data_IF_547551975509
#
_entry.id   IF_547551975509
#
_cell.length_a   1.000
_cell.length_b   1.000
_cell.length_c   1.000
_cell.angle_alpha   90.00
_cell.angle_beta   90.00
_cell.angle_gamma   90.00
#
_symmetry.space_group_name_H-M   'P 1'
#
loop_
_entity.id
_entity.type
_entity.pdbx_description
1 polymer ?
#
# COMPACT_ATOMS: atom_id res chain seq x y z
N UNK A 1 -12.72 -8.14 9.40
CA UNK A 1 -13.18 -6.81 8.90
C UNK A 1 -12.60 -5.62 7.81
N UNK A 2 -13.02 -5.43 6.63
CA UNK A 2 -12.32 -4.83 6.25
C UNK A 2 -12.11 -3.02 6.52
N UNK A 3 -11.33 -2.27 5.99
CA UNK A 3 -11.25 -0.81 6.44
C UNK A 3 -11.11 -0.24 4.94
N UNK A 4 -11.74 1.20 4.95
CA UNK A 4 -11.27 2.20 3.81
C UNK A 4 -10.68 3.36 4.56
N UNK A 5 -9.19 3.46 4.17
CA UNK A 5 -8.42 4.23 5.17
C UNK A 5 -7.65 5.18 4.31
N UNK A 6 -7.35 6.37 4.64
CA UNK A 6 -6.67 7.16 4.03
C UNK A 6 -4.82 6.43 4.72
N UNK A 7 -4.33 6.39 4.48
CA UNK A 7 -2.82 5.90 4.69
C UNK A 7 -2.03 7.13 4.18
N UNK A 8 -0.92 7.25 5.30
CA UNK A 8 0.17 8.38 5.20
C UNK A 8 1.37 7.56 4.84
N UNK A 9 2.00 7.63 3.82
CA UNK A 9 3.48 7.06 3.26
C UNK A 9 4.41 7.77 4.07
N UNK A 10 5.16 6.36 4.82
CA UNK A 10 6.09 6.46 5.46
C UNK A 10 7.41 6.64 5.28
N UNK A 11 7.59 5.89 4.38
CA UNK A 11 8.75 5.64 3.65
C UNK A 11 8.65 4.83 1.88
N UNK A 12 9.76 5.19 1.28
CA UNK A 12 9.23 4.45 -0.05
C UNK A 12 11.03 4.21 -0.20
N UNK A 13 10.90 2.97 -1.16
CA UNK A 13 12.75 2.65 -1.31
C UNK A 13 12.65 1.78 -2.61
N UNK A 14 13.46 2.13 -3.71
CA UNK A 14 13.86 1.04 -4.62
C UNK A 14 14.45 0.67 -4.22
N UNK A 15 14.05 -0.94 -4.28
CA UNK A 15 14.82 -1.89 -3.67
C UNK A 15 15.73 -2.69 -4.93
N UNK A 16 15.29 -2.65 -6.26
CA UNK A 16 15.68 -3.41 -7.59
C UNK A 16 14.85 -2.92 -8.44
N UNK A 17 15.21 -3.10 -9.94
CA UNK A 17 14.83 -2.18 -10.95
C UNK A 17 13.22 -3.01 -11.18
N UNK A 18 12.36 -1.72 -10.89
CA UNK A 18 10.71 -1.34 -11.26
C UNK A 18 10.93 -2.22 -9.83
N UNK A 19 11.05 -2.53 -9.01
CA UNK A 19 10.75 -3.42 -7.61
C UNK A 19 10.92 -2.43 -6.33
N UNK A 20 9.63 -1.98 -5.51
CA UNK A 20 9.74 -0.84 -4.85
C UNK A 20 8.96 -1.52 -2.90
N UNK A 21 9.24 -1.30 -2.43
CA UNK A 21 9.26 -1.35 -1.00
C UNK A 21 8.60 0.11 -0.40
N UNK A 22 7.39 -0.30 0.05
CA UNK A 22 6.73 1.10 0.58
C UNK A 22 5.76 0.84 1.86
N UNK A 23 6.06 1.45 2.77
CA UNK A 23 5.65 1.41 3.93
C UNK A 23 4.37 2.58 4.38
N UNK A 24 3.51 2.40 4.65
CA UNK A 24 2.36 3.04 5.19
C UNK A 24 1.69 2.83 6.52
N UNK A 25 0.84 3.96 7.05
CA UNK A 25 0.69 4.05 8.22
C UNK A 25 -1.38 4.02 8.14
N UNK A 26 -1.56 3.18 8.23
CA UNK A 26 -2.44 2.53 8.24
C UNK A 26 -3.33 2.05 9.46
N UNK A 27 -3.72 2.68 10.62
CA UNK A 27 -3.75 1.99 12.10
C UNK A 27 -4.87 0.85 12.09
N UNK A 28 -5.41 1.11 11.45
CA UNK A 28 -7.13 0.26 11.86
C UNK A 28 -6.69 -1.51 10.63
N UNK A 29 -6.21 -1.18 9.83
CA UNK A 29 -5.76 -1.98 8.66
C UNK A 29 -4.40 -2.85 9.27
N UNK A 30 -3.55 -2.18 9.92
CA UNK A 30 -2.48 -2.71 9.94
C UNK A 30 -3.01 -3.85 11.64
N UNK A 31 -3.95 -3.46 12.36
CA UNK A 31 -4.21 -3.92 13.77
C UNK A 31 -4.76 -5.09 13.21
N UNK A 32 -5.27 -5.80 11.94
CA UNK A 32 -6.06 -6.94 11.71
C UNK A 32 -5.72 -7.53 10.51
N UNK A 33 -4.22 -7.05 9.78
CA UNK A 33 -3.74 -7.91 8.67
C UNK A 33 -2.91 -9.11 9.34
N UNK A 34 -3.25 -9.95 8.28
CA UNK A 34 -2.59 -11.16 8.79
C UNK A 34 -1.69 -11.45 7.65
N UNK A 35 -0.33 -12.20 7.73
CA UNK A 35 0.35 -12.64 6.91
C UNK A 35 -0.41 -13.31 5.56
N UNK A 36 -0.32 -13.15 4.10
CA UNK A 36 -0.50 -13.34 2.90
C UNK A 36 -1.78 -12.29 2.47
N UNK A 37 -2.40 -11.58 3.33
CA UNK A 37 -3.05 -10.93 2.94
C UNK A 37 -2.62 -9.70 1.70
N UNK A 38 -3.39 -8.58 1.04
CA UNK A 38 -3.21 -7.80 -0.01
C UNK A 38 -4.29 -6.54 0.49
N UNK A 39 -3.82 -5.64 -0.23
CA UNK A 39 -4.17 -4.71 -0.05
C UNK A 39 -5.17 -3.69 -1.37
N UNK A 40 -6.11 -3.46 -1.61
CA UNK A 40 -6.27 -2.71 -2.66
C UNK A 40 -5.58 -0.85 -2.60
N UNK A 41 -4.94 -0.43 -3.65
CA UNK A 41 -4.47 0.70 -3.48
C UNK A 41 -5.09 1.69 -4.43
N UNK A 42 -5.74 2.85 -3.69
CA UNK A 42 -6.15 3.75 -5.37
C UNK A 42 -5.40 4.47 -5.52
N UNK A 43 -5.62 5.15 -7.21
CA UNK A 43 -4.77 6.05 -7.47
C UNK A 43 -5.27 7.45 -6.98
N UNK A 44 -4.67 8.09 -6.60
CA UNK A 44 -5.06 9.62 -6.44
C UNK A 44 -5.35 10.76 -7.27
N UNK A 45 -4.86 10.22 -8.98
CA UNK A 45 -5.31 11.39 -9.82
C UNK A 45 -6.66 10.77 -10.13
N UNK A 46 -7.17 11.42 -11.14
CA UNK A 46 -8.62 11.34 -11.41
C UNK A 46 -9.05 10.49 -12.50
N UNK A 47 -7.92 9.88 -12.42
CA UNK A 47 -7.82 8.68 -14.00
C UNK A 47 -8.45 7.71 -13.50
N UNK A 48 -8.92 6.81 -14.42
CA UNK A 48 -10.38 5.99 -14.35
C UNK A 48 -9.40 4.46 -14.30
N UNK A 49 -8.52 4.30 -13.67
CA UNK A 49 -7.52 3.13 -13.26
C UNK A 49 -8.10 2.26 -12.10
N UNK A 50 -8.42 1.23 -12.04
CA UNK A 50 -8.99 0.26 -11.20
C UNK A 50 -7.84 0.22 -9.87
N UNK A 51 -8.22 0.20 -8.50
CA UNK A 51 -7.46 -0.08 -7.41
C UNK A 51 -6.59 -1.54 -8.14
N UNK A 52 -5.31 -1.00 -7.64
CA UNK A 52 -4.43 -2.25 -7.60
C UNK A 52 -3.99 -3.13 -6.23
N UNK A 53 -4.19 -4.36 -6.65
CA UNK A 53 -3.66 -5.67 -5.08
C UNK A 53 -2.61 -5.35 -5.28
N UNK A 54 -1.80 -5.27 -4.03
CA UNK A 54 -0.40 -5.12 -3.34
C UNK A 54 -0.36 -6.02 -2.10
N UNK A 55 0.26 -7.01 -2.10
CA UNK A 55 0.55 -8.15 -1.40
C UNK A 55 1.17 -7.51 -0.07
N UNK A 56 0.97 -7.46 1.49
CA UNK A 56 1.53 -7.75 2.43
C UNK A 56 2.82 -8.52 2.71
N UNK A 57 3.57 -7.11 2.81
CA UNK A 57 5.14 -8.08 3.11
C UNK A 57 5.02 -8.41 4.64
N UNK A 58 5.14 -7.42 5.27
CA UNK A 58 5.07 -7.17 6.61
C UNK A 58 4.05 -6.14 7.61
N UNK A 59 3.86 -6.28 8.53
CA UNK A 59 3.26 -5.76 9.53
C UNK A 59 3.78 -5.41 10.50
N UNK A 60 3.48 -3.95 11.19
CA UNK A 60 4.35 -3.65 12.59
C UNK A 60 3.03 -3.42 13.31
N UNK A 61 2.15 -4.05 13.99
CA UNK A 61 1.09 -3.25 14.64
C UNK A 61 1.28 -2.83 15.64
N UNK A 62 1.99 -2.48 16.24
CA UNK A 62 2.44 -1.78 17.41
C UNK A 62 2.62 0.04 16.80
N UNK A 63 3.12 0.03 15.48
CA UNK A 63 3.38 1.35 15.00
C UNK A 63 2.21 1.47 14.15
N UNK A 64 1.36 0.52 13.89
CA UNK A 64 0.48 0.74 12.94
C UNK A 64 0.45 0.92 11.48
N UNK A 65 1.70 0.21 11.56
CA UNK A 65 2.30 0.02 9.64
C UNK A 65 2.03 -1.24 8.94
N UNK A 66 2.32 -1.22 7.29
CA UNK A 66 2.09 -2.47 6.77
C UNK A 66 3.53 -1.95 5.53
N UNK A 67 3.96 -2.81 5.51
CA UNK A 67 5.06 -2.85 4.30
C UNK A 67 4.10 -3.84 3.41
N UNK A 68 4.57 -2.90 1.95
CA UNK A 68 3.76 -4.16 0.88
C UNK A 68 5.28 -3.68 -0.42
N UNK A 69 5.20 -4.81 -1.06
CA UNK A 69 6.42 -4.81 -2.08
C UNK A 69 5.96 -4.99 -3.46
N UNK A 70 6.05 -4.45 -4.51
CA UNK A 70 5.07 -4.49 -5.38
C UNK A 70 6.36 -3.90 -7.15
N UNK A 71 5.99 -4.31 -7.93
CA UNK A 71 6.68 -4.29 -9.31
C UNK A 71 5.89 -3.33 -10.07
N UNK A 72 6.58 -2.17 -10.91
CA UNK A 72 6.02 -1.37 -11.65
C UNK A 72 5.63 -2.07 -12.88
N UNK A 73 4.10 -1.79 -13.38
CA UNK A 73 3.99 -3.08 -14.43
C UNK A 73 3.16 -1.89 -15.01
N UNK A 74 2.74 -0.81 -15.02
CA UNK A 74 2.00 -0.58 -15.75
C UNK A 74 1.91 1.07 -15.24
N UNK A 75 0.55 1.67 -15.98
CA UNK A 75 0.44 3.42 -15.16
C UNK A 75 0.13 3.34 -13.91
N UNK A 76 -1.01 2.34 -13.54
CA UNK A 76 -1.44 2.98 -12.33
C UNK A 76 -0.18 2.41 -11.04
N UNK A 77 0.85 1.45 -11.29
CA UNK A 77 2.02 0.95 -10.24
C UNK A 77 2.77 2.12 -10.42
N UNK A 78 3.00 2.82 -11.69
CA UNK A 78 3.89 3.58 -12.21
C UNK A 78 3.59 4.45 -11.09
N UNK A 79 2.54 4.98 -10.78
CA UNK A 79 2.44 6.25 -10.23
C UNK A 79 2.22 6.07 -8.40
N UNK A 80 2.43 4.75 -8.18
CA UNK A 80 2.40 4.61 -6.66
C UNK A 80 4.15 4.54 -6.90
N UNK A 81 4.69 4.49 -7.47
CA UNK A 81 6.61 4.98 -7.40
C UNK A 81 7.11 6.29 -7.18
N UNK A 82 5.88 6.78 -7.36
CA UNK A 82 6.29 8.65 -7.23
C UNK A 82 5.86 8.97 -5.77
N UNK A 83 5.18 7.84 -4.72
CA UNK A 83 4.88 8.56 -3.64
C UNK A 83 6.03 8.81 -2.63
N UNK A 84 6.18 9.94 -1.81
CA UNK A 84 6.94 10.07 -1.10
C UNK A 84 6.36 10.18 0.18
N UNK A 85 7.56 10.47 1.82
CA UNK A 85 7.08 10.20 2.85
C UNK A 85 5.89 11.21 2.94
N UNK A 86 5.48 11.21 3.78
CA UNK A 86 3.75 12.21 4.17
C UNK A 86 2.54 12.66 2.93
N UNK A 87 2.87 11.59 2.02
CA UNK A 87 1.95 11.44 0.95
C UNK A 87 0.88 10.80 1.68
N UNK A 88 -0.18 10.98 1.31
CA UNK A 88 -1.79 10.51 1.28
C UNK A 88 -1.97 9.55 0.50
N UNK A 89 -2.51 7.81 0.43
CA UNK A 89 -3.05 7.31 -0.05
C UNK A 89 -4.53 6.55 0.52
N UNK A 90 -5.18 6.17 -0.86
CA UNK A 90 -6.39 5.37 -0.13
C UNK A 90 -5.85 4.27 -0.33
N UNK A 91 -6.32 3.27 1.08
CA UNK A 91 -6.36 2.11 0.72
C UNK A 91 -7.68 1.09 0.91
N UNK A 92 -7.65 0.00 0.66
CA UNK A 92 -8.65 -0.76 1.18
C UNK A 92 -8.05 -2.17 1.68
N UNK A 93 -9.03 -2.71 3.04
CA UNK A 93 -7.97 -4.19 3.06
C UNK A 93 -8.15 -4.11 4.92
N UNK A 94 -7.70 -5.05 5.37
CA UNK A 94 -7.24 -6.33 4.61
C UNK A 94 -8.01 -7.66 3.83
N UNK A 95 -7.54 -7.44 2.35
CA UNK A 95 -8.60 -8.33 1.73
C UNK A 95 -7.56 -9.37 1.97
N UNK A 96 -8.45 -10.71 1.42
CA UNK A 96 -8.03 -12.27 0.77
C UNK A 96 -8.13 -12.59 2.35
N UNK A 97 -7.17 -14.10 2.58
CA UNK A 97 -7.85 -14.86 3.71
C UNK A 97 -6.78 -15.03 4.84
#
# INVERSE_FOLDING_TARGET
>A
MKYKESATVMEQEQIASEIYSLWIRTEQIAGEAKPGQFLSLYSREESRMLPRPVSICEIDREGGRIRMVYRVVGKGTEEFSRLTSGDRIEVLGPLGN
#
